data_IF_450708348698
#
_entry.id   IF_450708348698
#
_cell.length_a   1.000
_cell.length_b   1.000
_cell.length_c   1.000
_cell.angle_alpha   90.00
_cell.angle_beta   90.00
_cell.angle_gamma   90.00
#
_symmetry.space_group_name_H-M   'P 1'
#
loop_
_entity.id
_entity.type
_entity.pdbx_description
1 polymer ?
#
# COMPACT_ATOMS: atom_id res chain seq x y z
N UNK A 1 -15.30 14.03 -8.88
CA UNK A 1 -14.19 15.29 -8.40
C UNK A 1 -12.91 15.72 -9.35
N UNK A 2 -12.44 16.15 -9.68
CA UNK A 2 -11.11 16.97 -10.59
C UNK A 2 -9.96 16.56 -9.37
N UNK A 3 -9.01 15.69 -9.86
CA UNK A 3 -7.99 15.42 -8.87
C UNK A 3 -7.31 16.64 -9.53
N UNK A 4 -6.69 17.30 -8.30
CA UNK A 4 -5.95 18.25 -8.05
C UNK A 4 -4.20 17.92 -8.44
N UNK A 5 -3.91 18.05 -9.77
CA UNK A 5 -2.49 17.54 -10.34
C UNK A 5 -1.73 18.40 -10.16
N UNK A 6 -0.84 18.00 -9.79
CA UNK A 6 0.36 19.61 -9.86
C UNK A 6 0.91 20.27 -10.73
N UNK A 7 0.52 21.60 -11.13
CA UNK A 7 0.75 22.53 -12.32
C UNK A 7 1.57 21.59 -13.40
N UNK A 8 2.62 21.07 -12.49
CA UNK A 8 3.72 20.41 -13.98
C UNK A 8 2.69 19.59 -14.75
N UNK A 9 2.44 18.88 -14.32
CA UNK A 9 1.62 17.63 -14.65
C UNK A 9 0.66 18.21 -15.55
N UNK A 10 -0.66 18.86 -15.11
CA UNK A 10 -1.77 19.31 -15.85
C UNK A 10 -1.27 20.30 -17.14
N UNK A 11 0.11 20.81 -16.72
CA UNK A 11 0.92 21.49 -17.92
C UNK A 11 1.29 20.09 -19.15
N UNK A 12 2.29 19.64 -18.71
CA UNK A 12 2.77 18.53 -19.53
C UNK A 12 1.55 17.65 -20.26
N UNK A 13 0.40 17.29 -19.82
CA UNK A 13 -0.35 16.71 -20.13
C UNK A 13 -1.43 17.55 -21.66
N UNK A 14 -1.23 18.94 -21.53
CA UNK A 14 -1.41 19.65 -22.63
C UNK A 14 -0.77 20.03 -23.66
N UNK A 15 0.72 19.18 -23.52
CA UNK A 15 1.14 19.06 -24.65
C UNK A 15 1.29 18.02 -25.87
N UNK A 16 1.60 18.23 -27.19
CA UNK A 16 1.52 17.36 -28.31
C UNK A 16 2.11 16.08 -27.98
N UNK A 17 3.34 16.17 -27.01
CA UNK A 17 4.26 14.61 -27.43
C UNK A 17 4.14 14.69 -25.67
N UNK A 18 3.76 13.97 -25.12
CA UNK A 18 4.10 13.61 -23.51
C UNK A 18 4.50 11.84 -23.46
N UNK A 19 5.49 11.85 -22.85
CA UNK A 19 6.15 10.73 -22.09
C UNK A 19 5.65 10.18 -21.04
N UNK A 20 4.48 9.31 -20.85
CA UNK A 20 4.39 8.72 -19.35
C UNK A 20 5.25 7.53 -18.55
N UNK A 21 4.84 7.51 -17.24
CA UNK A 21 6.00 6.70 -16.44
C UNK A 21 4.62 6.46 -15.42
N UNK A 22 4.59 4.93 -15.03
CA UNK A 22 4.38 4.68 -13.71
C UNK A 22 5.67 4.42 -12.25
N UNK A 23 5.39 4.56 -11.55
CA UNK A 23 5.96 3.97 -10.28
C UNK A 23 5.52 3.48 -9.15
N UNK A 24 6.49 2.97 -8.56
CA UNK A 24 5.35 1.95 -7.14
C UNK A 24 6.82 2.25 -5.80
N UNK A 25 6.17 2.22 -4.51
CA UNK A 25 7.06 2.01 -3.37
C UNK A 25 6.51 1.49 -2.89
N UNK A 26 7.12 -0.06 -2.64
CA UNK A 26 6.92 -1.20 -1.56
C UNK A 26 7.66 -1.12 -0.55
N UNK A 27 7.05 -0.28 0.98
CA UNK A 27 7.26 -0.10 2.00
C UNK A 27 7.33 -1.17 2.60
N UNK A 28 8.93 -1.88 3.12
CA UNK A 28 9.26 -3.24 3.98
C UNK A 28 9.90 -2.08 5.55
N UNK A 29 10.03 -3.43 6.70
CA UNK A 29 10.75 -2.85 7.37
C UNK A 29 12.12 -2.20 6.74
N UNK A 30 12.40 -0.62 7.04
CA UNK A 30 13.53 -0.41 7.18
C UNK A 30 14.66 -1.12 7.28
N UNK A 31 15.91 -1.41 6.36
CA UNK A 31 16.15 -0.48 5.09
C UNK A 31 15.75 -1.08 3.78
N UNK A 32 14.92 -2.21 4.11
CA UNK A 32 13.91 -3.08 3.28
C UNK A 32 13.13 -2.74 1.75
N UNK A 33 12.98 -1.05 1.88
CA UNK A 33 11.89 -0.71 0.62
C UNK A 33 12.57 -1.05 -0.38
N UNK A 34 11.54 -1.22 -1.01
CA UNK A 34 11.70 -1.69 -2.78
C UNK A 34 11.02 -0.25 -3.91
N UNK A 35 11.56 0.27 -4.53
CA UNK A 35 11.04 1.02 -5.46
C UNK A 35 11.45 0.45 -7.00
N UNK A 36 10.16 1.04 -7.66
CA UNK A 36 10.47 0.38 -9.28
C UNK A 36 9.38 1.12 -10.35
N UNK A 37 9.86 1.35 -11.50
CA UNK A 37 9.14 2.35 -12.10
C UNK A 37 8.93 1.65 -13.50
N UNK A 38 8.67 1.80 -14.31
CA UNK A 38 7.45 1.06 -15.84
C UNK A 38 9.13 1.84 -16.90
N UNK A 39 10.32 2.13 -16.63
CA UNK A 39 10.89 2.47 -17.79
C UNK A 39 12.00 1.52 -17.66
N UNK A 40 13.30 1.60 -18.34
CA UNK A 40 14.62 1.02 -18.19
C UNK A 40 15.73 1.95 -17.50
N UNK A 41 16.16 1.23 -16.61
CA UNK A 41 17.52 1.68 -15.71
C UNK A 41 16.69 2.08 -14.57
N UNK A 42 18.01 3.11 -13.68
CA UNK A 42 17.40 3.57 -12.81
C UNK A 42 17.13 4.90 -12.80
N UNK A 43 16.03 5.28 -12.09
CA UNK A 43 15.46 6.53 -11.87
C UNK A 43 15.55 7.15 -10.66
N UNK A 44 15.73 8.35 -10.26
CA UNK A 44 16.10 9.37 -9.24
C UNK A 44 15.04 10.17 -9.47
N UNK A 45 13.89 9.77 -8.25
CA UNK A 45 12.55 10.69 -7.48
C UNK A 45 12.75 11.11 -6.76
N UNK A 46 12.65 12.15 -5.77
CA UNK A 46 12.54 12.65 -4.73
C UNK A 46 13.35 12.27 -3.52
N UNK A 47 14.65 12.14 -4.14
CA UNK A 47 15.84 11.38 -3.04
C UNK A 47 16.12 9.78 -3.31
N UNK A 48 15.00 9.40 -4.22
CA UNK A 48 15.04 7.76 -3.75
C UNK A 48 15.12 7.06 -5.22
N UNK A 49 15.92 5.97 -5.40
CA UNK A 49 16.20 5.12 -6.38
C UNK A 49 15.57 3.73 -6.89
N UNK A 50 14.90 4.67 -7.95
CA UNK A 50 13.76 3.30 -8.86
C UNK A 50 14.89 2.90 -9.61
N UNK A 51 14.57 1.51 -9.44
CA UNK A 51 15.48 0.05 -10.54
C UNK A 51 13.40 0.27 -11.53
N UNK A 52 14.22 0.40 -12.68
CA UNK A 52 13.48 -0.55 -13.96
C UNK A 52 12.99 -1.32 -13.75
N UNK A 53 11.90 -2.26 -14.03
CA UNK A 53 11.07 -2.99 -14.31
C UNK A 53 11.04 -3.73 -15.42
N UNK A 54 11.69 -2.88 -16.37
CA UNK A 54 11.39 -3.57 -18.00
C UNK A 54 10.14 -3.02 -18.59
N UNK A 55 10.07 -3.53 -19.57
CA UNK A 55 8.60 -3.66 -20.29
C UNK A 55 7.66 -3.97 -19.43
N UNK A 56 7.32 -4.15 -18.28
CA UNK A 56 6.15 -4.79 -17.36
C UNK A 56 6.25 -4.22 -15.99
N UNK A 57 5.89 -3.40 -15.64
CA UNK A 57 5.19 -2.28 -14.77
C UNK A 57 3.36 -2.58 -14.86
N UNK A 58 3.00 -3.39 -15.50
CA UNK A 58 1.57 -3.54 -15.17
C UNK A 58 0.61 -2.93 -14.21
N UNK A 59 -0.05 -2.05 -14.33
CA UNK A 59 -1.25 -1.64 -13.32
C UNK A 59 -2.27 -1.57 -13.59
N UNK A 60 -3.28 -2.91 -12.52
CA UNK A 60 -4.51 -2.84 -12.93
C UNK A 60 -5.58 -1.04 -12.89
N UNK A 61 -6.76 -1.10 -13.94
CA UNK A 61 -7.25 -0.25 -13.73
C UNK A 61 -7.77 0.29 -11.78
N UNK A 62 -7.70 1.24 -11.92
CA UNK A 62 -7.32 2.17 -10.68
C UNK A 62 -9.14 2.98 -10.31
N UNK A 63 -9.98 2.47 -9.70
CA UNK A 63 -10.98 2.96 -9.51
C UNK A 63 -10.80 3.79 -8.09
N UNK A 64 -11.93 4.73 -8.64
CA UNK A 64 -12.30 6.06 -7.60
C UNK A 64 -13.81 5.98 -7.62
N UNK A 65 -14.48 5.98 -6.11
CA UNK A 65 -16.49 6.68 -6.13
C UNK A 65 -15.86 7.44 -5.00
N UNK A 66 -16.98 8.26 -5.50
CA UNK A 66 -17.63 9.07 -4.40
C UNK A 66 -18.12 8.50 -2.97
N UNK A 67 -17.93 6.87 -3.11
CA UNK A 67 -18.92 6.51 -2.45
C UNK A 67 -17.84 6.04 -1.52
N UNK A 68 -18.14 5.27 0.02
CA UNK A 68 -17.20 5.11 1.03
C UNK A 68 -16.96 3.22 0.77
N UNK A 69 -15.89 3.01 -0.61
CA UNK A 69 -15.86 1.90 -1.08
C UNK A 69 -14.63 1.48 -1.02
N UNK A 70 -14.40 0.08 -0.77
CA UNK A 70 -12.72 -0.45 -0.50
C UNK A 70 -12.49 -0.69 -2.25
N UNK A 71 -11.39 0.29 -2.72
CA UNK A 71 -10.97 -0.57 -4.38
C UNK A 71 -9.92 -1.31 -3.93
N UNK A 72 -9.08 -2.34 -4.56
CA UNK A 72 -7.74 -2.81 -4.71
C UNK A 72 -6.96 -2.36 -6.16
N UNK A 73 -5.98 -2.36 -6.06
CA UNK A 73 -5.45 -2.22 -7.62
C UNK A 73 -4.17 -3.78 -7.57
N UNK A 74 -4.19 -4.08 -8.71
CA UNK A 74 -3.12 -5.18 -8.77
C UNK A 74 -1.97 -4.80 -9.77
N UNK A 75 -0.96 -5.05 -8.88
CA UNK A 75 0.46 -4.38 -9.34
C UNK A 75 0.86 -5.90 -10.01
N UNK A 76 1.77 -5.88 -11.34
CA UNK A 76 2.48 -6.68 -12.39
C UNK A 76 3.78 -6.36 -12.55
N UNK A 77 4.87 -6.85 -11.58
CA UNK A 77 6.13 -6.74 -12.25
C UNK A 77 6.56 -8.03 -12.61
N UNK A 78 7.42 -7.34 -13.54
CA UNK A 78 8.11 -8.73 -14.36
C UNK A 78 9.38 -7.66 -14.27
N UNK A 79 10.44 -8.87 -14.96
CA UNK A 79 12.20 -8.66 -15.05
C UNK A 79 12.95 -8.15 -13.85
N UNK A 80 12.19 -8.64 -12.95
CA UNK A 80 13.17 -8.01 -11.47
C UNK A 80 13.90 -9.21 -11.09
N UNK A 81 15.22 -8.72 -10.64
CA UNK A 81 16.43 -9.52 -10.05
C UNK A 81 15.94 -10.60 -9.04
N UNK A 82 16.21 -11.73 -9.08
CA UNK A 82 15.93 -12.88 -8.22
C UNK A 82 16.28 -12.13 -6.75
N UNK A 83 17.54 -11.58 -6.30
CA UNK A 83 18.53 -10.75 -5.65
C UNK A 83 16.91 -10.12 -4.54
N UNK A 84 16.41 -9.41 -5.37
CA UNK A 84 14.96 -8.34 -4.98
C UNK A 84 13.61 -9.22 -4.56
N UNK A 85 13.85 -10.25 -5.13
CA UNK A 85 12.67 -11.09 -5.05
C UNK A 85 12.76 -12.30 -3.66
N UNK A 86 14.22 -12.58 -3.74
CA UNK A 86 14.40 -13.41 -2.32
C UNK A 86 14.08 -12.42 -1.01
N UNK A 87 14.24 -10.82 -0.96
CA UNK A 87 14.02 -9.50 -0.25
C UNK A 87 12.13 -9.83 -0.14
N UNK A 88 12.00 -9.56 -1.01
CA UNK A 88 10.31 -9.67 -0.98
C UNK A 88 9.75 -11.28 -0.64
N UNK A 89 10.23 -12.37 -0.35
CA UNK A 89 9.59 -13.53 0.27
C UNK A 89 10.38 -13.49 1.71
N UNK A 90 11.33 -13.06 1.95
CA UNK A 90 12.16 -13.16 3.32
C UNK A 90 11.11 -12.10 4.44
N UNK A 91 10.59 -11.15 4.01
CA UNK A 91 9.82 -10.49 4.82
C UNK A 91 8.38 -10.64 4.96
N UNK A 92 7.71 -10.17 5.89
CA UNK A 92 6.02 -9.96 5.55
C UNK A 92 5.99 -9.06 5.29
N UNK A 93 5.07 -8.77 3.86
CA UNK A 93 4.75 -7.90 3.21
C UNK A 93 3.65 -7.65 3.30
N UNK A 94 2.75 -8.53 4.04
CA UNK A 94 1.01 -8.54 4.23
C UNK A 94 0.91 -7.23 5.20
N UNK A 95 -0.54 -6.40 5.08
CA UNK A 95 -0.59 -5.07 5.89
C UNK A 95 0.57 -4.01 5.54
N UNK A 96 1.02 -4.48 4.71
CA UNK A 96 2.46 -3.03 4.64
C UNK A 96 1.90 -2.10 3.24
N UNK A 97 2.54 -0.99 3.83
CA UNK A 97 2.02 0.23 2.67
C UNK A 97 2.39 0.04 1.06
N UNK A 98 1.43 0.19 -0.02
CA UNK A 98 2.40 0.19 -1.35
C UNK A 98 1.76 1.69 -1.78
N UNK A 99 2.56 2.12 -2.37
CA UNK A 99 2.07 3.88 -3.06
C UNK A 99 2.56 3.63 -4.75
N UNK A 100 1.11 4.16 -5.48
CA UNK A 100 1.62 4.28 -6.65
C UNK A 100 1.58 5.59 -7.03
N UNK A 101 2.43 5.68 -8.44
CA UNK A 101 2.54 7.23 -8.83
C UNK A 101 2.32 7.10 -10.30
N UNK A 102 1.85 7.85 -10.54
CA UNK A 102 1.92 8.42 -11.92
C UNK A 102 2.81 9.87 -12.09
N UNK A 103 3.45 9.78 -13.37
CA UNK A 103 4.67 10.36 -13.46
C UNK A 103 4.82 11.29 -14.96
N UNK A 104 5.21 11.94 -15.25
CA UNK A 104 5.30 12.39 -16.91
C UNK A 104 6.85 12.76 -17.00
N UNK A 105 7.63 12.82 -18.66
CA UNK A 105 8.28 13.07 -18.36
C UNK A 105 8.53 14.65 -19.52
N UNK A 106 9.14 15.46 -19.16
CA UNK A 106 9.01 16.78 -19.62
C UNK A 106 10.41 17.20 -20.30
N UNK A 107 11.05 16.88 -21.70
CA UNK A 107 12.17 17.35 -21.67
C UNK A 107 13.52 16.81 -21.06
N UNK A 108 12.83 15.35 -20.55
CA UNK A 108 14.23 14.65 -19.54
C UNK A 108 13.92 15.23 -18.10
N UNK A 109 13.14 15.90 -17.72
CA UNK A 109 12.61 16.42 -16.43
C UNK A 109 11.57 15.38 -16.27
N UNK A 110 11.49 14.48 -15.16
CA UNK A 110 10.47 13.34 -14.42
C UNK A 110 10.29 13.89 -13.27
N UNK A 111 8.83 14.20 -13.13
CA UNK A 111 7.80 14.92 -12.38
C UNK A 111 6.66 13.53 -12.09
N UNK A 112 6.59 13.41 -10.90
CA UNK A 112 5.56 12.23 -10.41
C UNK A 112 4.44 12.34 -9.19
N UNK A 113 3.40 12.12 -9.14
CA UNK A 113 2.37 12.23 -8.57
C UNK A 113 1.62 11.01 -8.07
N UNK A 114 1.40 10.55 -6.24
CA UNK A 114 0.76 10.04 -5.69
C UNK A 114 -0.70 9.90 -6.46
N UNK A 115 -0.98 8.90 -6.80
CA UNK A 115 -2.69 8.22 -7.40
C UNK A 115 -2.96 7.47 -6.94
N UNK A 116 -2.40 6.43 -5.85
CA UNK A 116 -2.89 5.74 -5.19
C UNK A 116 -2.45 5.28 -4.00
N UNK A 117 -2.74 4.88 -2.89
CA UNK A 117 -2.12 4.37 -1.56
C UNK A 117 -2.88 3.44 -0.96
N UNK A 118 -2.35 2.32 -1.00
CA UNK A 118 -3.04 1.17 -0.23
C UNK A 118 -2.54 0.38 0.77
N UNK A 119 -2.43 -1.11 1.25
CA UNK A 119 -1.38 -1.94 1.65
C UNK A 119 -1.44 -2.86 0.86
N UNK A 120 -0.47 -3.69 0.82
CA UNK A 120 -0.23 -5.26 -0.13
C UNK A 120 -1.45 -6.06 0.72
N UNK A 121 -1.59 -6.54 0.07
CA UNK A 121 -2.44 -8.12 0.75
C UNK A 121 -1.75 -9.94 0.16
N UNK A 122 -1.99 -9.84 -1.24
CA UNK A 122 -1.93 -11.22 -2.23
C UNK A 122 -0.32 -11.43 -2.80
N UNK A 123 0.58 -11.86 -2.73
CA UNK A 123 1.69 -11.49 -3.78
C UNK A 123 1.91 -12.92 -4.27
N UNK A 124 1.38 -13.28 -5.39
CA UNK A 124 1.61 -14.36 -6.38
C UNK A 124 2.65 -14.14 -7.40
N UNK A 125 3.86 -15.02 -7.24
CA UNK A 125 5.16 -15.31 -7.50
C UNK A 125 5.24 -16.45 -8.68
N UNK A 126 5.27 -15.98 -10.01
CA UNK A 126 5.48 -16.75 -11.34
C UNK A 126 6.20 -16.77 -11.78
N UNK A 127 7.08 -18.37 -11.68
CA UNK A 127 8.33 -18.49 -12.56
C UNK A 127 8.05 -18.76 -13.90
N UNK A 128 8.55 -18.23 -14.91
CA UNK A 128 8.76 -18.56 -16.22
C UNK A 128 10.09 -19.12 -16.68
N UNK A 129 10.50 -19.81 -17.97
CA UNK A 129 11.43 -20.15 -18.49
C UNK A 129 12.71 -19.37 -18.05
N UNK A 130 12.18 -18.06 -18.61
CA UNK A 130 13.29 -16.92 -18.76
C UNK A 130 13.12 -15.30 -17.99
N UNK A 131 11.73 -15.59 -17.57
CA UNK A 131 11.56 -14.34 -16.48
C UNK A 131 10.30 -14.96 -15.19
N UNK A 132 11.07 -13.92 -14.11
CA UNK A 132 9.78 -14.26 -12.94
C UNK A 132 8.50 -12.57 -12.86
N UNK A 133 7.51 -12.99 -13.03
CA UNK A 133 6.47 -12.09 -12.55
C UNK A 133 5.75 -12.14 -11.21
N UNK A 134 6.02 -10.94 -10.69
CA UNK A 134 5.11 -10.88 -9.64
C UNK A 134 4.07 -10.22 -9.55
N UNK A 135 2.67 -11.25 -9.46
CA UNK A 135 1.38 -10.24 -9.12
C UNK A 135 1.10 -9.83 -8.17
N UNK A 136 0.96 -8.37 -6.89
CA UNK A 136 0.54 -8.45 -6.09
C UNK A 136 -0.91 -7.66 -6.10
N UNK A 137 -1.38 -7.80 -4.96
CA UNK A 137 -2.32 -7.11 -4.95
C UNK A 137 -2.49 -6.36 -3.68
N UNK A 138 -2.98 -5.17 -4.17
CA UNK A 138 -2.79 -4.13 -2.77
C UNK A 138 -4.43 -3.25 -2.61
N UNK A 139 -5.02 -3.59 -1.42
CA UNK A 139 -6.00 -3.09 -1.33
C UNK A 139 -6.02 -1.54 -0.38
N UNK A 140 -7.26 -0.86 -0.92
CA UNK A 140 -7.24 0.51 -0.16
C UNK A 140 -7.47 -0.10 1.73
N UNK A 141 -6.99 0.93 2.58
CA UNK A 141 -6.90 1.20 3.83
C UNK A 141 -8.63 1.13 4.20
N UNK A 142 -9.70 1.70 3.23
CA UNK A 142 -10.93 1.25 3.51
C UNK A 142 -11.18 -0.66 3.58
N UNK A 143 -10.63 -1.08 3.37
CA UNK A 143 -10.91 -2.46 3.57
C UNK A 143 -10.99 -2.78 5.47
N UNK A 144 -9.94 -2.18 6.48
CA UNK A 144 -9.96 -2.70 7.63
C UNK A 144 -11.13 -2.19 8.38
N UNK A 145 -11.98 -0.72 7.21
CA UNK A 145 -13.51 -0.88 8.26
C UNK A 145 -14.57 -2.03 8.34
N UNK A 146 -14.10 -2.99 7.17
CA UNK A 146 -15.02 -4.22 7.09
C UNK A 146 -14.31 -5.12 7.97
N UNK A 147 -13.38 -5.42 8.38
CA UNK A 147 -12.47 -6.08 9.36
C UNK A 147 -13.20 -6.00 10.58
N UNK A 148 -13.85 -7.05 11.37
CA UNK A 148 -14.37 -6.98 12.44
C UNK A 148 -13.24 -6.76 13.35
N UNK A 149 -13.12 -5.51 14.21
CA UNK A 149 -11.95 -5.42 15.32
C UNK A 149 -12.80 -6.32 16.89
N UNK A 150 -11.76 -7.58 16.95
CA UNK A 150 -12.32 -8.11 18.14
C UNK A 150 -12.18 -7.20 19.56
N UNK A 151 -13.04 -6.67 19.68
CA UNK A 151 -13.13 -6.29 21.24
C UNK A 151 -13.92 -6.88 22.22
N UNK A 152 -13.39 -6.81 23.48
CA UNK A 152 -14.03 -7.18 24.72
C UNK A 152 -13.99 -6.27 26.20
N UNK A 153 -15.52 -5.96 26.24
CA UNK A 153 -15.86 -4.93 27.49
C UNK A 153 -14.61 -5.57 28.71
N UNK A 154 -13.39 -5.74 28.65
CA UNK A 154 -13.26 -6.61 29.71
C UNK A 154 -11.52 -5.29 30.30
N UNK A 155 -11.29 -5.97 31.63
CA UNK A 155 -10.13 -5.12 32.29
C UNK A 155 -9.22 -5.73 31.28
N UNK A 156 -8.92 -6.60 31.28
CA UNK A 156 -7.76 -7.29 30.27
C UNK A 156 -7.24 -6.56 29.01
N UNK A 157 -8.89 -6.82 28.33
CA UNK A 157 -8.55 -6.19 26.94
C UNK A 157 -8.03 -4.50 27.10
N UNK A 158 -8.77 -3.79 28.46
CA UNK A 158 -8.52 -2.57 28.09
C UNK A 158 -6.85 -1.91 28.69
N UNK A 159 -5.94 -2.74 29.70
CA UNK A 159 -5.11 -2.34 29.76
C UNK A 159 -4.00 -3.06 28.97
N UNK A 160 -4.46 -3.83 28.20
CA UNK A 160 -3.51 -4.52 27.13
C UNK A 160 -3.15 -3.04 25.86
N UNK A 161 -4.35 -1.99 26.22
CA UNK A 161 -4.26 -0.71 24.91
C UNK A 161 -3.80 0.24 25.81
N UNK A 162 -4.17 0.58 27.15
CA UNK A 162 -4.18 1.37 27.59
C UNK A 162 -3.95 1.49 29.19
N UNK A 163 -2.14 0.97 29.25
CA UNK A 163 -1.65 0.68 30.65
C UNK A 163 -2.31 1.52 31.67
N UNK A 164 -2.74 0.87 32.58
CA UNK A 164 -3.12 2.19 33.68
C UNK A 164 -4.55 2.29 33.55
N UNK A 165 -5.39 2.31 32.60
CA UNK A 165 -6.86 2.53 32.82
C UNK A 165 -7.19 1.55 33.20
N UNK A 166 -8.19 1.90 35.05
CA UNK A 166 -9.49 1.10 35.05
C UNK A 166 -10.54 1.31 35.01
N UNK A 167 -11.31 1.55 33.81
CA UNK A 167 -12.56 1.87 33.55
C UNK A 167 -13.44 0.42 32.99
N UNK A 168 -12.84 -0.41 33.00
CA UNK A 168 -13.31 -2.04 33.46
C UNK A 168 -12.54 -3.24 34.40
N UNK A 169 -12.18 -2.21 35.25
CA UNK A 169 -11.44 -2.87 36.46
C UNK A 169 -12.96 -3.55 37.20
N UNK A 170 -14.08 -3.38 37.41
CA UNK A 170 -15.17 -3.94 37.99
C UNK A 170 -15.88 -4.94 36.70
N UNK A 171 -15.56 -4.94 35.42
CA UNK A 171 -16.65 -5.69 34.63
C UNK A 171 -16.48 -7.33 35.28
N UNK A 172 -15.36 -7.63 35.18
CA UNK A 172 -14.70 -9.11 35.74
C UNK A 172 -15.31 -9.70 36.92
N UNK A 173 -15.61 -8.94 37.80
CA UNK A 173 -16.54 -9.17 39.34
C UNK A 173 -17.92 -8.96 39.10
N UNK A 174 -18.05 -8.13 38.45
CA UNK A 174 -19.38 -8.34 37.61
C UNK A 174 -20.53 -9.38 37.29
N UNK A 175 -19.35 -10.41 36.92
CA UNK A 175 -19.65 -11.68 36.03
C UNK A 175 -19.71 -12.99 36.95
N UNK A 176 -19.01 -12.73 37.90
CA UNK A 176 -18.78 -13.36 39.07
C UNK A 176 -19.66 -13.45 40.45
N UNK A 177 -20.03 -12.69 40.92
CA UNK A 177 -20.50 -12.26 41.91
C UNK A 177 -22.41 -11.91 41.79
N UNK A 178 -22.88 -12.49 42.32
CA UNK A 178 -24.59 -12.40 42.09
C UNK A 178 -24.88 -10.98 43.08
N UNK A 179 -25.13 -9.55 42.05
CA UNK A 179 -25.44 -8.57 42.95
C UNK A 179 -27.22 -8.69 43.28
N UNK A 180 -26.90 -8.75 44.95
CA UNK A 180 -28.21 -8.17 45.27
C UNK A 180 -28.86 -6.94 45.48
N UNK A 181 -29.66 -6.88 44.74
CA UNK A 181 -30.14 -5.30 44.78
C UNK A 181 -30.79 -5.16 46.21
N UNK A 182 -30.86 -4.84 46.97
CA UNK A 182 -31.30 -4.33 48.35
C UNK A 182 -32.73 -3.87 47.45
N UNK A 183 -33.56 -4.01 47.92
CA UNK A 183 -34.77 -2.62 47.88
C UNK A 183 -35.17 -1.81 48.63
#
# INVERSE_FOLDING_TARGET
MSRDLAAAISSALDDQEVSVFWACDLLFDSPNDLYFWSGIGDLVLDGKTYVGAGDLLGISELRESSDIAAYGATLTLSGIPSSIISVALAEPYQGRRAIVKFGVDVAGTKTAVTVFTGEMDEMNIQFGADTVTISLAVESRLVDLNRPRIRRYTDADQQSRFSGDLAFEFVTRLQDEDLQWEG
#
